data_IF_949725236867
#
_entry.id   IF_949725236867
#
_cell.length_a   1.000
_cell.length_b   1.000
_cell.length_c   1.000
_cell.angle_alpha   90.00
_cell.angle_beta   90.00
_cell.angle_gamma   90.00
#
_symmetry.space_group_name_H-M   'P 1'
#
loop_
_entity.id
_entity.type
_entity.pdbx_description
1 polymer ?
#
# COMPACT_ATOMS: atom_id res chain seq x y z
N UNK A 1 43.50 -11.13 68.15
CA UNK A 1 42.58 -12.00 66.96
C UNK A 1 42.38 -10.82 65.92
N UNK A 2 42.73 -11.18 64.77
CA UNK A 2 42.20 -10.32 63.75
C UNK A 2 41.24 -9.96 63.22
N UNK A 3 40.88 -8.77 61.75
CA UNK A 3 39.67 -8.45 61.77
C UNK A 3 39.44 -8.80 60.52
N UNK A 4 38.41 -9.28 59.80
CA UNK A 4 38.49 -9.38 58.63
C UNK A 4 36.36 -9.41 58.06
N UNK A 5 35.80 -9.82 57.38
CA UNK A 5 36.06 -8.68 56.16
C UNK A 5 34.56 -8.17 55.93
N UNK A 6 34.37 -7.20 55.28
CA UNK A 6 33.44 -6.59 54.38
C UNK A 6 33.29 -8.19 53.40
N UNK A 7 31.92 -8.31 53.29
CA UNK A 7 31.73 -8.83 51.81
C UNK A 7 30.32 -8.25 50.96
N UNK A 8 31.05 -7.61 50.00
CA UNK A 8 29.85 -6.90 49.08
C UNK A 8 29.28 -7.56 47.96
N UNK A 9 28.80 -8.33 47.49
CA UNK A 9 27.49 -9.06 46.86
C UNK A 9 27.07 -7.81 45.86
N UNK A 10 27.70 -7.75 44.90
CA UNK A 10 27.37 -7.14 43.38
C UNK A 10 26.32 -8.24 43.03
N UNK A 11 25.34 -7.45 42.72
CA UNK A 11 24.14 -7.94 42.16
C UNK A 11 24.51 -7.68 40.80
N UNK A 12 25.04 -8.99 39.78
CA UNK A 12 24.79 -9.52 38.23
C UNK A 12 23.76 -8.58 38.09
N UNK A 13 23.48 -8.05 36.90
CA UNK A 13 22.72 -7.33 36.04
C UNK A 13 22.24 -8.47 35.14
N UNK A 14 20.93 -9.47 35.53
CA UNK A 14 20.67 -10.54 34.62
C UNK A 14 20.24 -9.51 33.51
N UNK A 15 20.98 -10.27 32.45
CA UNK A 15 20.32 -9.86 30.99
C UNK A 15 19.02 -10.07 30.82
N UNK A 16 18.09 -8.88 30.84
CA UNK A 16 17.10 -8.48 30.09
C UNK A 16 17.01 -9.09 28.63
N UNK A 17 16.14 -10.22 28.58
CA UNK A 17 15.90 -10.91 27.42
C UNK A 17 15.04 -9.52 26.63
N UNK A 18 15.10 -8.89 25.76
CA UNK A 18 14.67 -8.37 25.08
C UNK A 18 13.62 -8.77 24.03
N UNK A 19 11.85 -9.30 24.77
CA UNK A 19 11.64 -9.64 23.54
C UNK A 19 10.02 -9.50 23.90
N UNK A 20 9.45 -8.43 23.76
CA UNK A 20 7.97 -8.45 23.66
C UNK A 20 7.44 -7.00 23.09
N UNK A 21 6.83 -7.75 21.47
CA UNK A 21 7.22 -6.57 20.75
C UNK A 21 5.52 -6.47 20.56
N UNK A 22 5.03 -5.02 20.10
CA UNK A 22 3.56 -4.62 20.40
C UNK A 22 2.89 -5.36 19.26
N UNK A 23 2.28 -6.47 20.58
CA UNK A 23 0.79 -7.20 20.39
C UNK A 23 -0.16 -6.47 21.40
N UNK A 24 -0.36 -5.68 20.74
CA UNK A 24 -1.83 -4.68 21.37
C UNK A 24 -3.01 -5.47 21.19
N UNK A 25 -3.69 -6.30 21.91
CA UNK A 25 -4.59 -6.77 22.19
C UNK A 25 -6.05 -6.47 21.47
N UNK A 26 -6.13 -6.37 20.19
CA UNK A 26 -7.13 -5.28 19.35
C UNK A 26 -8.71 -6.28 19.39
N UNK A 27 -9.50 -5.52 20.19
CA UNK A 27 -10.81 -5.48 20.65
C UNK A 27 -11.15 -5.14 19.39
N UNK A 28 -12.58 -5.26 19.24
CA UNK A 28 -13.17 -5.52 17.86
C UNK A 28 -12.99 -4.02 17.48
N UNK A 29 -11.96 -4.14 15.65
CA UNK A 29 -11.75 -2.76 15.06
C UNK A 29 -12.99 -2.32 14.62
N UNK A 30 -13.01 -1.29 15.38
CA UNK A 30 -14.33 0.04 14.84
C UNK A 30 -13.31 0.46 13.79
N UNK A 31 -14.29 0.88 12.81
CA UNK A 31 -13.86 1.10 11.44
C UNK A 31 -13.01 2.54 11.47
N UNK A 32 -13.71 3.68 12.36
CA UNK A 32 -12.22 4.92 12.81
C UNK A 32 -11.05 4.58 13.61
N UNK A 33 -10.76 3.31 14.04
CA UNK A 33 -9.45 2.81 14.60
C UNK A 33 -9.09 2.09 13.54
N UNK A 34 -9.27 1.25 12.51
CA UNK A 34 -8.82 1.38 11.03
C UNK A 34 -8.43 2.12 10.14
N UNK A 35 -9.37 2.84 9.75
CA UNK A 35 -9.30 4.12 9.36
C UNK A 35 -7.90 5.34 9.58
N UNK A 36 -7.49 5.14 11.15
CA UNK A 36 -7.19 6.39 11.49
C UNK A 36 -5.95 5.58 11.65
N UNK A 37 -5.47 4.42 11.97
CA UNK A 37 -4.22 3.59 12.05
C UNK A 37 -3.29 3.87 10.34
N UNK A 38 -4.30 3.93 9.44
CA UNK A 38 -4.31 3.92 8.10
C UNK A 38 -3.43 5.61 8.16
N UNK A 39 -3.42 6.22 8.60
CA UNK A 39 -3.05 7.78 8.51
C UNK A 39 -1.82 7.85 9.31
N UNK A 40 -1.38 7.52 10.04
CA UNK A 40 0.08 6.96 10.02
C UNK A 40 0.92 6.67 9.17
N UNK A 41 0.62 6.13 8.14
CA UNK A 41 1.66 6.04 6.97
C UNK A 41 1.61 6.94 5.83
N UNK A 42 0.89 8.20 6.30
CA UNK A 42 0.71 9.37 5.23
C UNK A 42 2.35 9.88 4.85
N UNK A 43 2.55 10.62 3.54
CA UNK A 43 3.93 11.17 3.29
C UNK A 43 4.89 9.66 3.38
N UNK A 44 4.53 8.53 3.51
CA UNK A 44 5.45 7.52 3.51
C UNK A 44 5.61 6.68 2.23
N UNK A 45 6.35 5.95 2.18
CA UNK A 45 6.24 4.83 0.81
C UNK A 45 6.39 3.24 1.53
N UNK A 46 5.36 2.43 0.77
CA UNK A 46 5.11 0.94 1.27
C UNK A 46 6.09 0.33 -0.08
N UNK A 47 6.71 -0.58 0.52
CA UNK A 47 7.64 -0.82 -0.52
C UNK A 47 6.82 -2.75 -0.56
N UNK A 48 6.86 -3.30 -1.91
CA UNK A 48 6.94 -4.70 -2.33
C UNK A 48 7.76 -5.32 -2.00
N UNK A 49 8.03 -6.75 -1.35
CA UNK A 49 9.15 -7.13 -1.08
C UNK A 49 9.02 -8.73 -1.24
N UNK A 50 9.88 -9.30 -1.56
CA UNK A 50 9.96 -11.06 -1.54
C UNK A 50 10.56 -11.60 -1.14
N UNK A 51 11.50 -11.06 0.02
CA UNK A 51 12.12 -11.85 1.36
C UNK A 51 12.77 -10.89 2.55
N UNK A 52 12.73 -11.35 3.32
CA UNK A 52 13.19 -10.65 4.56
C UNK A 52 14.76 -9.74 4.35
N UNK A 53 15.08 -10.10 3.20
CA UNK A 53 16.53 -9.25 3.39
C UNK A 53 16.41 -7.84 2.21
N UNK A 54 15.13 -7.78 1.48
CA UNK A 54 14.62 -7.05 0.76
C UNK A 54 13.71 -5.86 2.20
N UNK A 55 12.95 -6.66 2.56
CA UNK A 55 12.11 -5.88 3.70
C UNK A 55 13.42 -5.47 4.95
N UNK A 56 14.40 -5.94 5.04
CA UNK A 56 15.25 -5.00 6.00
C UNK A 56 16.16 -3.56 5.14
N UNK A 57 16.52 -3.70 3.52
CA UNK A 57 16.57 -2.52 2.85
C UNK A 57 15.53 -1.83 2.58
N UNK A 58 14.02 -1.91 2.50
CA UNK A 58 12.91 -0.85 2.89
C UNK A 58 12.54 -0.24 3.92
N UNK A 59 13.21 -1.44 5.33
CA UNK A 59 13.19 -0.14 6.08
C UNK A 59 14.03 0.25 6.36
N UNK A 60 15.66 0.19 6.27
CA UNK A 60 16.47 0.88 6.56
C UNK A 60 16.26 2.22 5.17
N UNK A 61 15.89 1.68 4.31
CA UNK A 61 15.49 3.34 3.01
C UNK A 61 14.73 3.84 4.14
N UNK A 62 13.97 3.93 5.23
CA UNK A 62 13.14 4.60 5.64
C UNK A 62 11.13 4.56 4.98
N UNK A 63 10.80 3.06 4.85
CA UNK A 63 9.86 2.79 3.88
C UNK A 63 9.13 3.09 5.02
N UNK A 64 7.24 3.25 4.87
CA UNK A 64 6.71 3.52 6.23
C UNK A 64 5.76 2.16 6.82
N UNK A 65 6.05 1.22 5.81
CA UNK A 65 5.48 -0.26 5.36
C UNK A 65 6.31 -1.11 4.62
N UNK A 66 6.07 -2.63 4.48
CA UNK A 66 6.33 -3.33 3.84
C UNK A 66 4.98 -4.18 3.37
N UNK A 67 5.11 -4.19 1.96
CA UNK A 67 3.91 -5.20 1.49
C UNK A 67 4.86 -6.57 0.75
N UNK A 68 4.00 -7.78 1.81
CA UNK A 68 5.01 -9.37 1.28
C UNK A 68 3.91 -9.61 0.15
N UNK A 69 4.74 -10.45 -0.68
CA UNK A 69 4.23 -11.16 -1.69
C UNK A 69 5.48 -12.14 -2.68
N UNK A 70 5.14 -12.98 -3.32
CA UNK A 70 5.64 -14.11 -3.55
C UNK A 70 6.91 -13.57 -4.31
N UNK A 71 6.17 -12.74 -5.85
CA UNK A 71 6.63 -12.48 -6.94
C UNK A 71 6.21 -11.09 -7.17
N UNK A 72 7.17 -10.29 -7.27
CA UNK A 72 6.69 -8.68 -7.37
C UNK A 72 6.62 -8.75 -9.05
N UNK A 73 5.08 -7.65 -9.33
CA UNK A 73 3.80 -7.78 -10.28
C UNK A 73 4.76 -7.35 -11.68
N UNK A 74 5.93 -7.13 -12.13
CA UNK A 74 6.71 -7.52 -13.37
C UNK A 74 7.10 -9.28 -13.59
N UNK A 75 7.25 -9.78 -12.77
CA UNK A 75 7.33 -11.49 -12.37
C UNK A 75 6.38 -11.89 -12.58
N UNK A 76 4.88 -11.39 -11.92
CA UNK A 76 3.63 -12.17 -12.49
C UNK A 76 3.55 -11.82 -13.98
N UNK A 77 3.60 -10.78 -14.39
CA UNK A 77 3.44 -10.54 -15.74
C UNK A 77 4.41 -11.51 -16.87
N UNK A 78 5.68 -11.77 -16.74
CA UNK A 78 6.07 -12.22 -17.64
C UNK A 78 5.98 -13.75 -17.40
N UNK A 79 5.82 -14.14 -15.84
CA UNK A 79 5.65 -16.16 -15.61
C UNK A 79 4.68 -15.98 -16.21
N UNK A 80 3.42 -15.31 -15.84
CA UNK A 80 2.05 -15.41 -15.87
C UNK A 80 1.47 -16.86 -15.15
N UNK A 81 0.69 -17.68 -15.43
CA UNK A 81 -0.54 -18.37 -14.15
C UNK A 81 -1.21 -17.34 -13.31
N UNK A 82 -1.37 -18.54 -12.75
CA UNK A 82 -2.33 -17.68 -11.14
C UNK A 82 -1.76 -17.56 -10.07
N UNK A 83 -1.86 -16.20 -9.74
CA UNK A 83 -1.17 -15.45 -8.39
C UNK A 83 -1.96 -15.69 -7.35
N UNK A 84 -1.84 -15.90 -6.37
CA UNK A 84 -2.41 -16.42 -5.09
C UNK A 84 -1.14 -15.61 -3.68
N UNK A 85 -2.54 -15.44 -2.90
CA UNK A 85 -1.69 -15.42 -1.53
C UNK A 85 -0.06 -15.96 -1.46
N UNK A 86 0.67 -15.51 -0.70
CA UNK A 86 2.06 -15.75 -0.76
C UNK A 86 2.14 -16.98 0.65
N UNK A 87 2.94 -17.72 0.36
CA UNK A 87 3.19 -18.81 1.75
C UNK A 87 3.46 -18.26 2.98
N UNK A 88 2.15 -18.22 3.99
CA UNK A 88 2.66 -17.41 5.20
C UNK A 88 3.93 -18.06 5.77
N UNK A 89 4.36 -18.55 5.78
CA UNK A 89 5.54 -18.62 6.13
C UNK A 89 6.77 -17.79 5.77
N UNK A 90 6.49 -17.39 4.42
CA UNK A 90 7.71 -16.66 3.72
C UNK A 90 6.87 -15.39 4.83
N UNK A 91 5.81 -14.61 4.57
CA UNK A 91 4.71 -13.43 5.57
C UNK A 91 5.76 -13.05 6.84
N UNK A 92 5.77 -14.26 7.58
CA UNK A 92 6.25 -14.72 8.88
C UNK A 92 7.94 -14.18 9.31
N UNK A 93 8.36 -14.70 7.74
CA UNK A 93 9.67 -14.42 8.09
C UNK A 93 10.24 -13.24 7.64
N UNK A 94 9.56 -12.39 6.75
CA UNK A 94 9.63 -10.61 6.58
C UNK A 94 8.76 -10.18 8.00
N UNK A 95 8.09 -10.32 8.65
CA UNK A 95 7.57 -10.03 9.46
C UNK A 95 8.79 -10.07 10.79
N UNK A 96 9.02 -10.96 11.14
CA UNK A 96 10.40 -10.96 12.12
C UNK A 96 11.48 -10.51 11.78
N UNK A 97 11.93 -10.26 10.09
CA UNK A 97 12.61 -9.32 9.80
C UNK A 97 12.52 -7.68 10.03
N UNK A 98 11.93 -7.06 10.25
CA UNK A 98 11.47 -5.93 10.05
C UNK A 98 10.72 -5.52 11.24
N UNK A 99 10.52 -4.15 12.08
CA UNK A 99 10.22 -3.71 12.98
C UNK A 99 8.71 -2.55 12.22
N UNK A 100 8.75 -2.16 11.36
CA UNK A 100 7.58 -1.54 10.02
C UNK A 100 6.29 -2.27 10.20
N UNK A 101 5.26 -1.93 9.86
CA UNK A 101 4.16 -2.99 9.62
C UNK A 101 3.98 -3.45 8.35
N UNK A 102 3.98 -4.69 8.31
CA UNK A 102 3.94 -5.57 7.15
C UNK A 102 2.20 -5.91 6.53
N UNK A 103 2.28 -5.68 5.33
CA UNK A 103 0.94 -5.69 4.59
C UNK A 103 1.28 -7.19 3.70
N UNK A 104 0.38 -8.02 3.42
CA UNK A 104 -0.12 -8.81 2.56
C UNK A 104 -0.96 -8.19 1.46
N UNK A 105 -1.12 -9.34 0.44
CA UNK A 105 -2.41 -9.57 -0.48
C UNK A 105 -3.20 -10.47 -0.68
N UNK A 106 -4.08 -10.21 -0.41
CA UNK A 106 -4.91 -11.49 -1.11
C UNK A 106 -5.82 -11.33 -2.23
N UNK A 107 -5.90 -12.41 -2.99
CA UNK A 107 -6.87 -12.47 -4.24
C UNK A 107 -8.69 -11.61 -3.86
N UNK A 108 -8.75 -11.06 -5.03
CA UNK A 108 -10.23 -10.37 -5.16
C UNK A 108 -11.28 -11.26 -4.62
N UNK A 109 -12.34 -11.33 -3.54
CA UNK A 109 -13.12 -11.79 -3.02
C UNK A 109 -12.68 -12.99 -2.18
N UNK A 110 -11.21 -13.30 -2.15
CA UNK A 110 -10.82 -14.55 -1.47
C UNK A 110 -11.03 -14.51 0.46
N UNK A 111 -12.16 -14.79 0.84
CA UNK A 111 -12.47 -14.61 2.22
C UNK A 111 -11.46 -15.53 2.96
N UNK A 112 -10.91 -16.55 2.60
CA UNK A 112 -10.36 -17.30 3.53
C UNK A 112 -8.69 -16.70 3.44
N UNK A 113 -8.27 -16.57 2.02
CA UNK A 113 -6.74 -15.88 2.03
C UNK A 113 -6.61 -14.69 2.88
N UNK A 114 -7.70 -13.86 3.20
CA UNK A 114 -7.73 -12.95 4.25
C UNK A 114 -7.96 -13.23 5.53
N UNK A 115 -9.07 -14.15 6.20
CA UNK A 115 -8.97 -14.95 7.43
C UNK A 115 -7.55 -15.45 7.61
N UNK A 116 -6.67 -16.25 6.54
CA UNK A 116 -5.33 -16.75 7.43
C UNK A 116 -4.53 -15.31 7.48
N UNK A 117 -4.31 -14.46 6.66
CA UNK A 117 -3.63 -13.42 6.97
C UNK A 117 -4.25 -12.65 7.95
N UNK A 118 -4.78 -12.23 8.38
CA UNK A 118 -5.59 -11.87 9.75
C UNK A 118 -4.85 -12.70 11.22
N UNK A 119 -4.92 -13.97 10.82
CA UNK A 119 -4.49 -14.78 12.05
C UNK A 119 -3.22 -15.19 12.03
N UNK A 120 -2.31 -14.95 11.19
CA UNK A 120 -1.25 -14.71 11.57
C UNK A 120 -0.50 -13.44 11.60
N UNK A 121 -1.32 -12.67 11.61
CA UNK A 121 -1.44 -11.27 12.61
C UNK A 121 -0.61 -10.17 11.13
N UNK A 122 -0.84 -9.98 10.26
CA UNK A 122 -0.25 -8.77 9.33
C UNK A 122 -1.10 -7.65 9.66
N UNK A 123 -0.38 -6.43 9.85
CA UNK A 123 -0.75 -5.19 9.91
C UNK A 123 -2.15 -4.83 8.90
N UNK A 124 -2.01 -4.79 7.86
CA UNK A 124 -3.10 -4.89 6.69
C UNK A 124 -2.81 -6.06 5.34
N UNK A 125 -4.02 -6.01 5.28
CA UNK A 125 -4.50 -7.12 3.60
C UNK A 125 -5.20 -5.65 2.35
N UNK A 126 -4.11 -6.25 1.65
CA UNK A 126 -4.42 -5.64 0.47
C UNK A 126 -5.23 -6.29 -0.71
N UNK A 127 -6.61 -6.43 -1.12
CA UNK A 127 -6.82 -7.07 -1.43
C UNK A 127 -6.66 -6.53 -3.11
N UNK A 128 -6.47 -7.39 -3.77
CA UNK A 128 -5.39 -6.85 -4.48
C UNK A 128 -5.58 -7.28 -6.11
N UNK A 129 -5.85 -6.57 -7.11
CA UNK A 129 -6.05 -6.89 -8.69
C UNK A 129 -5.11 -7.44 -9.16
N UNK A 130 -3.25 -7.24 -8.87
CA UNK A 130 -2.45 -7.48 -9.20
C UNK A 130 -2.38 -9.18 -9.01
N UNK A 131 -3.28 -9.85 -7.89
CA UNK A 131 -3.34 -11.84 -8.15
C UNK A 131 -4.58 -11.85 -8.79
N UNK A 132 -4.43 -13.20 -8.84
CA UNK A 132 -5.80 -13.93 -9.79
C UNK A 132 -7.05 -13.87 -9.12
N UNK A 133 -8.11 -12.85 -9.27
CA UNK A 133 -9.18 -12.78 -8.32
C UNK A 133 -10.09 -14.00 -8.64
N UNK A 134 -10.84 -14.92 -7.41
CA UNK A 134 -10.99 -15.75 -6.64
C UNK A 134 -12.44 -15.71 -7.06
N UNK A 135 -13.38 -14.39 -6.64
CA UNK A 135 -14.51 -14.46 -6.51
C UNK A 135 -14.82 -13.19 -7.72
N UNK A 136 -15.51 -13.51 -9.23
CA UNK A 136 -15.49 -12.34 -10.25
C UNK A 136 -16.60 -11.70 -10.26
N UNK A 137 -17.42 -11.76 -9.45
CA UNK A 137 -18.75 -10.55 -9.11
C UNK A 137 -18.72 -10.08 -7.60
N UNK A 138 -18.04 -10.54 -6.49
CA UNK A 138 -17.85 -9.90 -4.51
C UNK A 138 -16.89 -10.13 -4.63
N UNK A 139 -16.21 -8.46 -3.89
CA UNK A 139 -15.08 -8.52 -3.11
C UNK A 139 -15.51 -9.13 -1.61
N UNK A 140 -14.34 -9.29 -0.62
CA UNK A 140 -14.62 -9.79 0.57
C UNK A 140 -15.42 -8.28 1.21
N UNK A 141 -16.06 -9.19 2.35
CA UNK A 141 -16.91 -7.78 3.30
C UNK A 141 -15.71 -7.64 4.02
N UNK A 142 -15.00 -6.29 4.13
CA UNK A 142 -14.06 -5.53 4.97
C UNK A 142 -14.54 -5.71 6.56
N UNK A 143 -15.63 -5.67 6.84
CA UNK A 143 -16.49 -5.11 7.75
C UNK A 143 -16.34 -6.34 9.37
N UNK A 144 -16.57 -7.33 8.60
CA UNK A 144 -16.24 -9.06 8.79
C UNK A 144 -14.89 -9.09 9.89
N UNK A 145 -14.06 -8.14 9.49
CA UNK A 145 -12.19 -8.60 9.79
C UNK A 145 -12.01 -7.13 11.19
N UNK A 146 -11.16 -7.46 11.53
CA UNK A 146 -10.27 -6.30 12.86
C UNK A 146 -9.54 -6.36 11.48
N UNK A 147 -8.19 -6.81 11.34
CA UNK A 147 -7.06 -6.48 10.58
C UNK A 147 -8.14 -5.13 9.02
N UNK A 148 -7.23 -4.30 9.22
CA UNK A 148 -8.06 -3.20 8.11
C UNK A 148 -7.28 -3.28 6.73
N UNK A 149 -8.15 -2.73 5.67
CA UNK A 149 -7.90 -3.11 4.37
C UNK A 149 -7.61 -2.25 3.80
N UNK A 150 -6.65 -2.66 2.53
CA UNK A 150 -6.06 -1.51 1.39
C UNK A 150 -6.90 -2.05 -0.05
N UNK A 151 -7.54 -1.17 -0.92
CA UNK A 151 -7.65 -1.61 -2.45
C UNK A 151 -7.69 -0.62 -3.12
N UNK A 152 -7.48 -1.29 -4.33
CA UNK A 152 -7.51 -0.70 -5.59
C UNK A 152 -8.32 0.11 -6.26
N UNK A 153 -8.36 1.69 -6.63
CA UNK A 153 -9.36 1.93 -7.68
C UNK A 153 -8.75 2.60 -8.69
N UNK A 154 -9.93 2.94 -10.06
CA UNK A 154 -9.53 3.60 -10.93
C UNK A 154 -10.08 4.94 -11.28
N UNK A 155 -11.37 5.19 -10.54
CA UNK A 155 -12.16 5.89 -10.41
C UNK A 155 -13.00 6.33 -8.92
N UNK A 156 -13.66 7.29 -9.19
CA UNK A 156 -14.33 7.53 -7.64
C UNK A 156 -15.72 6.40 -7.05
N UNK A 157 -15.85 5.97 -8.40
CA UNK A 157 -17.44 5.07 -8.18
C UNK A 157 -16.56 3.97 -7.52
N UNK A 158 -15.80 3.41 -7.94
CA UNK A 158 -14.85 2.26 -7.50
C UNK A 158 -14.27 2.67 -5.67
N UNK A 159 -13.47 3.49 -5.79
CA UNK A 159 -12.99 4.16 -4.21
C UNK A 159 -14.13 3.58 -3.58
N UNK A 160 -15.45 4.60 -3.50
CA UNK A 160 -16.40 4.38 -2.93
C UNK A 160 -17.42 3.22 -2.71
N UNK A 161 -17.45 2.08 -3.52
CA UNK A 161 -17.45 1.00 -3.49
C UNK A 161 -16.77 0.29 -2.15
N UNK A 162 -15.56 0.08 -2.75
CA UNK A 162 -14.45 -0.50 -1.66
C UNK A 162 -14.51 0.07 -0.66
N UNK A 163 -14.61 1.78 0.23
CA UNK A 163 -14.80 2.10 1.28
C UNK A 163 -16.06 1.75 1.66
N UNK A 164 -17.23 1.15 0.96
CA UNK A 164 -18.73 1.18 1.47
C UNK A 164 -18.70 -0.35 2.19
N UNK A 165 -17.67 -1.26 1.20
CA UNK A 165 -17.49 -2.23 1.68
C UNK A 165 -16.44 -2.83 3.14
N UNK A 166 -16.45 -2.03 3.23
CA UNK A 166 -15.06 -1.92 4.99
C UNK A 166 -13.73 -1.41 4.38
N UNK A 167 -13.40 -1.20 3.25
CA UNK A 167 -11.91 -0.68 2.95
C UNK A 167 -11.54 0.68 3.77
N UNK A 168 -9.93 0.29 4.88
CA UNK A 168 -9.67 1.04 5.50
C UNK A 168 -8.17 2.46 4.59
N UNK A 169 -8.32 1.91 3.56
CA UNK A 169 -7.05 2.87 2.77
C UNK A 169 -7.74 2.58 1.57
N UNK A 170 -7.51 3.24 0.88
CA UNK A 170 -7.55 3.12 -1.02
C UNK A 170 -6.03 3.64 -1.38
N UNK A 171 -6.02 2.81 -2.85
CA UNK A 171 -4.64 3.08 -3.67
C UNK A 171 -5.19 2.98 -4.95
N UNK A 172 -4.69 3.96 -6.30
CA UNK A 172 -4.59 3.89 -7.40
C UNK A 172 -4.23 2.27 -7.88
N UNK A 173 -5.09 1.87 -8.93
CA UNK A 173 -4.47 0.65 -9.46
C UNK A 173 -3.28 0.80 -10.30
N UNK A 174 -3.14 1.64 -11.23
CA UNK A 174 -2.14 2.05 -12.09
C UNK A 174 -2.08 0.85 -12.67
N UNK A 175 -0.70 0.43 -13.49
CA UNK A 175 -0.62 -0.43 -14.80
C UNK A 175 0.77 -1.41 -13.52
N UNK A 176 0.69 -2.18 -12.72
CA UNK A 176 1.79 -2.47 -11.94
C UNK A 176 2.67 -3.64 -12.33
N UNK A 177 3.71 -3.37 -12.31
CA UNK A 177 4.75 -4.25 -13.45
C UNK A 177 5.23 -3.35 -14.55
N UNK A 178 4.81 -2.81 -14.68
CA UNK A 178 5.16 -2.17 -16.23
C UNK A 178 5.99 -1.05 -16.27
N UNK A 179 6.78 0.08 -14.91
CA UNK A 179 7.28 0.70 -14.65
C UNK A 179 6.89 2.03 -15.32
N UNK A 180 5.64 2.29 -15.91
CA UNK A 180 5.06 3.42 -16.39
C UNK A 180 3.66 4.08 -15.32
N UNK A 181 4.02 5.21 -15.36
CA UNK A 181 3.45 5.60 -13.99
C UNK A 181 1.93 6.41 -14.80
N UNK A 182 1.64 6.35 -16.00
CA UNK A 182 0.63 6.89 -16.74
C UNK A 182 -0.99 6.21 -16.27
N UNK A 183 -0.93 4.90 -15.96
CA UNK A 183 -2.32 4.88 -15.88
C UNK A 183 -2.47 5.02 -13.84
N UNK A 184 -1.65 5.14 -13.12
CA UNK A 184 -1.59 5.92 -11.88
C UNK A 184 -1.70 7.46 -11.75
N UNK A 185 -1.51 7.77 -13.03
CA UNK A 185 -1.67 9.55 -13.35
C UNK A 185 -3.08 9.70 -13.12
N UNK A 186 -3.54 8.85 -14.71
CA UNK A 186 -5.12 8.89 -14.90
C UNK A 186 -6.25 8.56 -14.01
N UNK A 187 -5.68 7.51 -13.02
CA UNK A 187 -6.33 7.50 -12.15
C UNK A 187 -6.64 8.02 -10.63
N UNK A 188 -5.55 8.56 -10.22
CA UNK A 188 -5.57 9.95 -9.63
C UNK A 188 -6.30 11.15 -9.59
N UNK A 189 -6.15 11.65 -11.31
CA UNK A 189 -6.76 12.73 -11.94
C UNK A 189 -8.29 12.21 -12.06
N UNK A 190 -8.75 11.20 -12.68
CA UNK A 190 -10.15 10.82 -12.73
C UNK A 190 -10.85 10.84 -10.99
N UNK A 191 -10.00 10.28 -10.24
CA UNK A 191 -10.45 10.77 -8.83
C UNK A 191 -10.27 12.02 -8.47
N UNK A 192 -9.46 12.53 -8.15
CA UNK A 192 -9.79 14.13 -7.98
C UNK A 192 -10.48 15.25 -8.72
N UNK A 193 -10.82 15.06 -9.92
CA UNK A 193 -11.60 15.35 -10.87
C UNK A 193 -12.96 15.32 -10.66
N UNK A 194 -13.11 13.99 -9.87
CA UNK A 194 -15.07 13.50 -10.07
C UNK A 194 -15.44 14.44 -8.15
N UNK A 195 -14.15 14.25 -7.23
CA UNK A 195 -14.54 15.09 -5.82
C UNK A 195 -14.29 16.26 -5.76
N UNK A 196 -13.60 17.33 -7.14
CA UNK A 196 -13.69 18.47 -7.35
C UNK A 196 -15.38 18.90 -7.85
N UNK A 197 -15.39 18.04 -8.77
CA UNK A 197 -17.22 18.08 -9.44
C UNK A 197 -18.32 18.04 -8.27
N UNK A 198 -17.91 16.62 -7.41
CA UNK A 198 -18.88 16.42 -6.44
C UNK A 198 -19.42 17.79 -5.24
N UNK A 199 -17.89 18.29 -5.09
CA UNK A 199 -17.80 19.13 -3.96
C UNK A 199 -18.71 20.41 -4.22
N UNK A 200 -19.22 20.79 -6.20
CA UNK A 200 -19.84 21.65 -6.76
C UNK A 200 -21.43 21.50 -6.78
N UNK A 201 -21.48 20.39 -6.51
CA UNK A 201 -22.96 19.88 -7.19
C UNK A 201 -24.17 20.12 -6.18
N UNK A 202 -24.92 20.59 -6.33
CA UNK A 202 -26.07 20.73 -5.40
C UNK A 202 -26.72 19.28 -4.80
N UNK A 203 -27.62 19.24 -3.26
CA UNK A 203 -27.85 18.04 -3.18
C UNK A 203 -28.31 16.97 -4.02
N UNK A 204 -29.50 17.77 -5.43
CA UNK A 204 -29.90 17.07 -6.15
C UNK A 204 -29.39 16.51 -7.31
N UNK A 205 -28.03 17.16 -6.92
CA UNK A 205 -27.31 16.29 -8.45
C UNK A 205 -26.34 15.45 -7.93
N UNK A 206 -26.01 15.45 -6.86
CA UNK A 206 -25.40 14.15 -6.12
C UNK A 206 -26.06 12.98 -6.48
N UNK A 207 -27.36 12.99 -6.39
CA UNK A 207 -28.12 11.60 -6.37
C UNK A 207 -27.97 11.35 -8.01
N UNK A 208 -27.83 12.12 -9.19
CA UNK A 208 -27.82 11.58 -10.32
C UNK A 208 -26.25 11.78 -10.46
N UNK A 209 -25.29 12.05 -9.91
CA UNK A 209 -23.83 11.75 -9.81
C UNK A 209 -23.24 10.76 -8.99
N UNK A 210 -24.45 9.75 -8.46
CA UNK A 210 -24.02 9.23 -8.10
C UNK A 210 -24.71 7.51 -8.20
N UNK A 211 -25.11 7.75 -9.44
CA UNK A 211 -26.06 6.66 -10.38
C UNK A 211 -25.55 6.62 -11.56
N UNK A 212 -24.57 7.84 -11.92
CA UNK A 212 -23.39 7.73 -12.95
C UNK A 212 -22.45 7.00 -12.52
N UNK A 213 -21.92 7.18 -11.18
CA UNK A 213 -20.80 6.66 -10.94
C UNK A 213 -20.71 4.95 -10.44
N UNK A 214 -21.93 4.90 -10.10
CA UNK A 214 -22.85 3.76 -9.24
C UNK A 214 -21.99 3.48 -7.77
N UNK A 215 -22.08 4.59 -7.06
CA UNK A 215 -21.87 4.76 -5.81
C UNK A 215 -22.63 5.19 -4.52
N UNK A 216 -22.44 4.72 -3.41
CA UNK A 216 -23.27 4.64 -2.30
C UNK A 216 -23.00 6.67 -2.35
N UNK A 217 -24.38 6.77 -2.10
CA UNK A 217 -24.92 8.25 -2.22
C UNK A 217 -24.29 9.39 -1.11
N UNK A 218 -24.49 8.75 0.27
CA UNK A 218 -24.31 9.06 1.41
C UNK A 218 -22.51 9.22 1.23
N UNK A 219 -22.12 8.19 0.85
CA UNK A 219 -20.56 8.80 0.72
C UNK A 219 -20.11 9.62 0.04
N UNK A 220 -20.63 10.08 -1.00
CA UNK A 220 -20.45 10.60 -1.76
C UNK A 220 -20.83 11.87 -1.58
N UNK A 221 -21.91 12.17 -0.80
CA UNK A 221 -22.40 13.34 0.12
C UNK A 221 -21.09 13.40 1.21
N UNK A 222 -20.52 12.81 2.02
CA UNK A 222 -19.27 13.01 2.64
C UNK A 222 -17.96 13.38 1.80
N UNK A 223 -17.84 13.03 1.09
CA UNK A 223 -16.78 13.16 -0.30
C UNK A 223 -16.99 14.90 -0.58
N UNK A 224 -17.90 15.42 -1.09
CA UNK A 224 -18.69 16.35 -1.17
C UNK A 224 -18.26 17.80 -0.32
N UNK A 225 -18.99 17.38 0.81
CA UNK A 225 -18.20 18.40 1.51
C UNK A 225 -17.20 18.17 1.98
N UNK A 226 -16.26 17.17 2.17
CA UNK A 226 -15.18 17.14 2.74
C UNK A 226 -13.70 17.81 1.57
N UNK A 227 -14.39 17.71 0.16
CA UNK A 227 -13.49 17.40 -0.90
C UNK A 227 -12.51 16.71 -1.01
N UNK A 228 -12.43 15.80 0.15
CA UNK A 228 -11.25 14.59 -0.49
C UNK A 228 -12.30 12.78 0.14
N UNK A 229 -11.23 11.91 -0.13
CA UNK A 229 -11.69 10.39 0.29
C UNK A 229 -11.53 10.70 1.86
N UNK A 230 -12.89 10.06 2.76
CA UNK A 230 -12.98 10.29 4.00
C UNK A 230 -11.61 8.60 4.45
N UNK A 231 -10.75 8.53 3.50
CA UNK A 231 -9.82 7.63 4.14
C UNK A 231 -8.56 8.12 3.29
N UNK A 232 -7.63 7.40 3.55
CA UNK A 232 -5.94 7.61 2.99
C UNK A 232 -5.72 7.13 1.22
N UNK A 233 -5.68 7.85 0.88
CA UNK A 233 -5.51 7.34 -0.52
C UNK A 233 -4.00 7.97 -1.22
N UNK A 234 -3.26 6.46 -1.65
CA UNK A 234 -2.15 5.93 -1.76
C UNK A 234 -2.09 6.07 -3.93
N UNK A 235 -0.92 6.20 -3.89
CA UNK A 235 -0.31 6.00 -5.48
C UNK A 235 0.23 4.91 -5.81
N UNK A 236 -0.31 3.81 -6.31
CA UNK A 236 0.46 2.61 -6.60
C UNK A 236 0.17 2.51 -8.66
N UNK A 237 0.82 1.69 -8.82
CA UNK A 237 1.30 1.24 -9.96
C UNK A 237 2.28 2.23 -10.81
N UNK A 238 3.36 1.63 -11.49
CA UNK A 238 3.72 1.47 -12.65
C UNK A 238 5.47 2.97 -12.08
N UNK A 239 5.44 3.49 -10.54
CA UNK A 239 6.17 4.56 -10.18
C UNK A 239 7.43 3.76 -10.24
N UNK A 240 8.46 4.22 -10.91
CA UNK A 240 9.57 4.18 -11.35
C UNK A 240 11.19 4.78 -11.03
N UNK A 241 10.54 5.56 -10.82
CA UNK A 241 12.00 6.79 -10.16
C UNK A 241 11.58 7.59 -9.07
N UNK A 242 12.37 8.64 -8.56
CA UNK A 242 11.93 9.25 -7.37
C UNK A 242 10.85 10.74 -7.72
N UNK A 243 11.27 11.18 -9.32
CA UNK A 243 10.39 12.01 -10.00
C UNK A 243 8.55 11.53 -10.48
N UNK A 244 8.80 10.07 -10.69
CA UNK A 244 7.32 9.51 -10.49
C UNK A 244 6.42 9.52 -8.97
N UNK A 245 7.39 9.60 -7.95
CA UNK A 245 7.27 9.07 -6.66
C UNK A 245 6.35 11.03 -6.15
N UNK A 246 7.71 11.41 -6.62
CA UNK A 246 6.91 13.35 -6.44
C UNK A 246 5.83 13.62 -7.39
N UNK A 247 5.76 13.46 -8.23
CA UNK A 247 4.94 13.74 -9.22
C UNK A 247 3.07 13.07 -8.72
N UNK A 248 3.31 11.87 -7.91
CA UNK A 248 2.13 10.93 -7.34
C UNK A 248 1.76 12.37 -6.19
N UNK A 249 2.71 12.97 -5.76
CA UNK A 249 2.43 13.43 -4.23
C UNK A 249 1.60 15.04 -4.72
N UNK A 250 2.42 15.37 -5.75
CA UNK A 250 2.28 16.29 -6.10
C UNK A 250 0.90 16.57 -6.60
N UNK A 251 0.24 15.73 -7.24
CA UNK A 251 -1.26 15.25 -7.63
C UNK A 251 -1.83 15.24 -6.52
N UNK A 252 -1.61 15.60 -5.37
CA UNK A 252 -2.62 15.37 -4.11
C UNK A 252 -2.39 14.07 -3.79
N UNK A 253 -1.85 12.98 -3.52
CA UNK A 253 -1.73 11.23 -3.00
C UNK A 253 -1.41 11.84 -1.71
N UNK A 254 -1.39 10.55 -0.62
CA UNK A 254 -1.13 10.88 0.65
C UNK A 254 -0.09 10.03 0.70
N UNK A 255 0.29 9.43 -0.25
CA UNK A 255 1.72 8.15 0.02
C UNK A 255 1.87 7.10 -1.86
N UNK A 256 2.76 6.74 -1.64
CA UNK A 256 3.37 6.02 -2.31
C UNK A 256 3.27 4.17 -2.23
N UNK A 257 3.20 3.31 -2.82
CA UNK A 257 3.26 1.84 -3.45
C UNK A 257 4.19 1.95 -4.60
N UNK A 258 5.50 1.11 -4.22
CA UNK A 258 6.60 0.99 -4.75
C UNK A 258 6.53 -0.69 -4.72
N UNK A 259 6.75 -1.01 -5.96
CA UNK A 259 7.71 -2.51 -6.19
C UNK A 259 8.40 -2.91 -6.83
N UNK A 260 8.26 -3.56 -8.42
CA UNK A 260 9.36 -3.87 -9.34
C UNK A 260 10.03 -2.49 -9.64
N UNK A 261 10.05 -1.07 -9.32
CA UNK A 261 10.43 -0.05 -9.44
C UNK A 261 11.80 -0.24 -8.88
N UNK A 262 11.80 -0.69 -7.64
CA UNK A 262 13.01 -0.71 -6.65
C UNK A 262 13.52 -1.82 -6.74
N UNK A 263 13.05 -3.04 -6.69
CA UNK A 263 13.59 -4.32 -6.76
C UNK A 263 13.96 -4.95 -8.25
N UNK A 264 13.95 -4.35 -9.18
CA UNK A 264 14.66 -4.53 -10.32
C UNK A 264 15.23 -3.81 -10.99
N UNK A 265 16.11 -2.74 -10.23
CA UNK A 265 16.92 -1.44 -10.42
C UNK A 265 18.36 -2.31 -10.11
N UNK A 266 19.38 -1.71 -10.76
CA UNK A 266 20.56 -1.84 -10.70
C UNK A 266 21.12 -1.61 -9.32
N UNK A 267 20.61 -1.09 -8.64
CA UNK A 267 20.81 -0.48 -6.86
C UNK A 267 19.64 -0.24 -6.14
N UNK A 268 18.81 -1.49 -5.83
CA UNK A 268 17.52 -1.17 -5.00
C UNK A 268 17.67 -0.28 -3.53
N UNK A 269 18.97 -0.28 -2.66
CA UNK A 269 19.25 0.57 -1.51
C UNK A 269 19.08 1.77 -1.70
N UNK A 270 19.93 1.89 -2.67
CA UNK A 270 20.02 3.34 -3.51
C UNK A 270 18.41 4.38 -4.18
N UNK A 271 18.15 3.41 -4.57
CA UNK A 271 16.54 4.06 -5.20
C UNK A 271 15.61 3.87 -4.42
N UNK A 272 15.63 3.30 -3.57
CA UNK A 272 14.60 2.94 -2.20
C UNK A 272 14.55 4.01 -1.71
N UNK A 273 15.76 4.50 -1.13
CA UNK A 273 16.23 5.83 -0.41
C UNK A 273 16.14 7.21 -1.32
N UNK A 274 16.45 6.70 -2.48
CA UNK A 274 15.91 8.44 -3.19
C UNK A 274 14.39 8.26 -3.64
N UNK A 275 13.01 7.20 -3.66
CA UNK A 275 12.20 7.77 -3.44
C UNK A 275 11.74 7.84 -2.51
N UNK A 276 12.23 6.89 -1.24
CA UNK A 276 11.47 7.70 0.09
C UNK A 276 12.07 9.19 0.84
N UNK A 277 12.75 9.97 -0.22
CA UNK A 277 13.15 11.05 0.40
C UNK A 277 12.66 12.02 -0.91
N UNK A 278 12.13 11.32 -1.89
CA UNK A 278 11.55 12.49 -2.89
C UNK A 278 10.13 12.34 -2.43
N UNK A 279 9.77 10.90 -2.37
CA UNK A 279 7.95 11.07 -1.36
C UNK A 279 8.17 12.71 -0.34
N UNK A 280 8.87 12.46 0.22
CA UNK A 280 9.10 13.42 1.62
C UNK A 280 9.38 15.23 1.01
N UNK A 281 10.24 14.98 0.24
CA UNK A 281 10.49 16.58 -0.30
C UNK A 281 10.14 16.78 -1.66
N UNK A 282 9.00 16.48 -2.10
CA UNK A 282 8.02 16.06 -3.54
C UNK A 282 8.07 17.75 -4.29
N UNK A 283 7.81 18.76 -3.54
CA UNK A 283 7.89 20.17 -3.56
C UNK A 283 9.33 20.49 -3.69
N UNK A 284 10.37 20.34 -3.67
CA UNK A 284 11.73 20.68 -3.26
C UNK A 284 12.58 20.37 -4.82
N UNK A 285 12.56 20.76 -6.05
CA UNK A 285 13.11 20.46 -7.09
C UNK A 285 14.93 20.55 -7.32
N UNK A 286 15.38 20.66 -6.28
CA UNK A 286 17.24 21.17 -5.52
C UNK A 286 17.26 19.50 -5.20
N UNK A 287 16.42 19.39 -3.91
CA UNK A 287 16.33 17.93 -3.39
C UNK A 287 16.12 16.74 -4.19
N UNK A 288 14.80 16.98 -5.51
CA UNK A 288 14.94 15.84 -6.03
C UNK A 288 15.83 15.83 -7.24
N UNK A 289 16.36 16.95 -7.79
CA UNK A 289 17.83 16.69 -8.67
C UNK A 289 18.74 15.73 -7.65
N UNK A 290 19.07 16.49 -6.56
CA UNK A 290 20.26 15.61 -5.93
C UNK A 290 19.70 13.90 -5.58
N UNK A 291 18.93 13.83 -4.86
CA UNK A 291 18.51 12.27 -4.78
C UNK A 291 18.16 11.33 -6.34
N UNK A 292 17.94 11.87 -7.05
CA UNK A 292 17.83 11.07 -8.69
C UNK A 292 18.97 11.34 -9.18
N UNK A 293 20.42 11.86 -8.61
CA UNK A 293 21.97 11.76 -9.52
C UNK A 293 22.58 10.29 -9.29
N UNK A 294 22.61 9.74 -10.58
CA UNK A 294 23.51 8.65 -9.89
C UNK A 294 23.05 7.60 -9.55
N UNK A 295 21.90 7.30 -9.74
CA UNK A 295 21.19 5.76 -8.88
C UNK A 295 21.29 4.65 -10.13
N UNK A 296 22.06 4.85 -11.33
CA UNK A 296 22.19 3.73 -12.21
C UNK A 296 21.04 3.42 -13.37
N UNK A 297 20.96 2.52 -13.98
CA UNK A 297 19.64 1.70 -14.30
C UNK A 297 18.63 1.59 -13.41
N UNK A 298 17.35 2.22 -13.70
CA UNK A 298 16.36 1.63 -13.57
C UNK A 298 15.32 0.54 -14.14
N UNK A 299 14.26 0.30 -13.94
CA UNK A 299 13.64 -0.99 -14.43
C UNK A 299 13.11 -0.55 -15.95
N UNK A 300 13.46 -1.72 -16.73
CA UNK A 300 13.22 -0.79 -18.36
C UNK A 300 12.03 -0.80 -18.58
N UNK A 301 10.96 -1.48 -18.23
CA UNK A 301 9.44 -0.73 -18.12
C UNK A 301 8.72 -1.50 -19.66
N UNK A 302 7.55 -1.50 -19.83
CA UNK A 302 6.88 -1.81 -20.89
C UNK A 302 6.66 -0.81 -21.46
N UNK A 303 6.88 -0.16 -22.82
CA UNK A 303 7.14 0.81 -23.38
C UNK A 303 5.70 1.00 -24.48
N UNK A 304 4.61 -0.10 -23.98
CA UNK A 304 3.65 -0.04 -25.10
C UNK A 304 2.87 0.90 -25.06
N UNK A 305 2.85 2.04 -25.27
CA UNK A 305 1.50 3.10 -24.66
C UNK A 305 -0.11 2.70 -25.58
N UNK A 306 -0.86 1.62 -24.51
CA UNK A 306 -1.99 1.18 -24.31
C UNK A 306 -1.96 -0.04 -24.18
N UNK A 307 -3.21 -0.56 -23.65
CA UNK A 307 -3.25 -1.59 -23.30
C UNK A 307 -3.12 -3.08 -24.84
N UNK A 308 -2.07 -4.01 -24.59
CA UNK A 308 -2.23 -4.79 -25.45
C UNK A 308 -3.41 -5.86 -25.14
N UNK A 309 -4.08 -6.29 -25.71
CA UNK A 309 -5.54 -6.87 -26.05
C UNK A 309 -4.87 -8.58 -25.07
N UNK A 310 -5.65 -8.57 -24.09
CA UNK A 310 -5.24 -10.10 -23.22
C UNK A 310 -3.78 -9.68 -22.01
N UNK A 311 -3.05 -8.96 -21.95
CA UNK A 311 -2.21 -8.27 -20.83
C UNK A 311 -2.39 -6.78 -19.75
N UNK A 312 -3.47 -6.60 -19.95
CA UNK A 312 -4.29 -5.61 -18.67
C UNK A 312 -4.04 -6.47 -17.55
N UNK A 313 -3.24 -5.71 -16.37
CA UNK A 313 -3.06 -6.31 -15.27
C UNK A 313 -5.05 -5.44 -14.48
N UNK A 314 -5.02 -4.68 -14.29
CA UNK A 314 -6.35 -3.89 -13.94
C UNK A 314 -7.79 -4.59 -14.38
N UNK A 315 -8.13 -5.89 -13.66
CA UNK A 315 -9.06 -6.47 -13.92
C UNK A 315 -10.65 -5.39 -14.07
N UNK A 316 -11.42 -4.97 -15.00
CA UNK A 316 -11.98 -4.52 -15.51
C UNK A 316 -13.32 -5.03 -14.74
N UNK A 317 -13.54 -4.66 -13.27
CA UNK A 317 -14.95 -5.18 -12.13
C UNK A 317 -14.99 -6.22 -12.22
N UNK A 318 -14.96 -6.97 -10.78
CA UNK A 318 -16.54 -7.42 -11.05
C UNK A 318 -17.41 -6.17 -9.87
N UNK A 319 -17.95 -6.04 -10.06
CA UNK A 319 -19.89 -5.49 -9.71
C UNK A 319 -19.98 -5.00 -8.85
#
# INVERSE_FOLDING_TARGET
MSPQALDSTTATPQQQTHGAGYHATLGNGTFGLKSGLAQMLKGGVIMDVVNADEARIAEAAGACAVMALERVPSDIRRDGGVARMSDPKMIKEIMEAVSIPVMAKSRIGHIVEAQILQAIGVDYIDESEVLTPADPSLHVDKHAFKVPFVCGCKDLGEALRRISEGAAMIRTKGEAGTGNVIEAVRHAREVNTAIKRASTCSEIELYSMAKELACPVELLREVAKIGRLPVVMFSAGGIATPADAALMMQLGMDGVFVGSGIFKSENPSALAKAIVLATTHFDDPIKLAEVSTGLGAGMKGEGNLGPKAGKIMTADRGY
#
